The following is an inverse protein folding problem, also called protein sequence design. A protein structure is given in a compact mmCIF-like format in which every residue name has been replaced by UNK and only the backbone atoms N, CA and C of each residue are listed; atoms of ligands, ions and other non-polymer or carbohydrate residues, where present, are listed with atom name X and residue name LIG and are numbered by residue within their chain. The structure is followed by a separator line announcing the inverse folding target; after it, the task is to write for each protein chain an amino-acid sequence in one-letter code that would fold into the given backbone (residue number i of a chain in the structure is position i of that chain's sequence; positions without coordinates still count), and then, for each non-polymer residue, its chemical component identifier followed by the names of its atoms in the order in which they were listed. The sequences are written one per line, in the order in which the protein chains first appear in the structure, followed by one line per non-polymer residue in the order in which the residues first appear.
data_IF_372089814703
#
_entry.id   IF_372089814703
#
_cell.length_a   1.000
_cell.length_b   1.000
_cell.length_c   1.000
_cell.angle_alpha   90.00
_cell.angle_beta   90.00
_cell.angle_gamma   90.00
#
_symmetry.space_group_name_H-M   'P 1'
#
loop_
_entity.id
_entity.type
_entity.pdbx_description
1 polymer ?
#
# COMPACT_ATOMS: atom_id res chain seq x y z
N UNK A 1 -23.09 -73.96 -5.48
CA UNK A 1 -22.89 -73.36 -4.14
C UNK A 1 -21.43 -72.83 -3.96
N UNK A 2 -21.26 -71.54 -3.97
CA UNK A 2 -20.30 -70.74 -3.73
C UNK A 2 -20.10 -69.27 -3.30
N UNK A 3 -19.50 -69.79 -1.61
CA UNK A 3 -20.02 -68.63 -0.75
C UNK A 3 -18.97 -67.28 -1.18
N UNK A 4 -19.09 -66.29 -1.81
CA UNK A 4 -18.53 -65.51 -1.36
C UNK A 4 -17.97 -64.77 -0.42
N UNK A 5 -17.06 -64.65 0.19
CA UNK A 5 -16.55 -64.09 1.48
C UNK A 5 -16.10 -62.55 1.22
N UNK A 6 -16.76 -61.37 1.34
CA UNK A 6 -16.52 -60.13 1.03
C UNK A 6 -15.35 -59.63 2.55
N UNK A 7 -14.03 -59.39 1.69
CA UNK A 7 -13.61 -58.78 3.00
C UNK A 7 -14.00 -57.06 2.63
N UNK A 8 -13.74 -56.44 4.55
CA UNK A 8 -13.99 -55.09 4.36
C UNK A 8 -12.69 -54.67 4.40
N UNK A 9 -12.88 -53.46 3.75
CA UNK A 9 -11.18 -52.12 3.60
C UNK A 9 -10.84 -52.26 4.90
N UNK A 10 -9.50 -52.13 5.57
CA UNK A 10 -9.06 -51.65 6.78
C UNK A 10 -9.22 -50.12 6.86
N UNK A 11 -9.98 -49.36 7.95
CA UNK A 11 -10.37 -48.23 8.38
C UNK A 11 -8.67 -47.82 8.48
N UNK A 12 -8.40 -46.18 7.72
CA UNK A 12 -7.17 -45.90 7.38
C UNK A 12 -7.60 -44.71 9.19
N UNK A 13 -6.85 -45.31 10.09
CA UNK A 13 -6.70 -44.57 11.67
C UNK A 13 -5.97 -42.77 11.18
N UNK A 14 -6.36 -41.97 10.86
CA UNK A 14 -6.33 -40.66 10.96
C UNK A 14 -5.60 -40.75 12.78
N UNK A 15 -4.76 -40.53 12.33
CA UNK A 15 -3.86 -39.86 13.29
C UNK A 15 -3.99 -38.75 13.84
N UNK A 16 -4.53 -38.53 15.13
CA UNK A 16 -4.36 -36.76 15.46
C UNK A 16 -3.21 -36.04 15.67
N UNK A 17 -3.39 -35.44 14.71
CA UNK A 17 -2.39 -34.01 14.40
C UNK A 17 -1.94 -34.01 16.08
N UNK A 18 -0.61 -33.93 16.66
CA UNK A 18 -0.36 -33.25 17.69
C UNK A 18 -0.34 -32.13 17.43
N UNK A 19 -1.14 -31.34 18.94
CA UNK A 19 -1.32 -30.27 18.95
C UNK A 19 -0.16 -30.24 19.89
N UNK A 20 1.46 -28.99 19.11
CA UNK A 20 1.63 -28.68 19.75
C UNK A 20 1.85 -27.32 20.42
N UNK A 21 1.92 -27.41 21.53
CA UNK A 21 1.64 -26.64 23.07
C UNK A 21 2.95 -25.58 22.25
N UNK A 22 2.74 -24.51 21.65
CA UNK A 22 3.98 -23.17 22.12
C UNK A 22 4.19 -22.81 23.06
N UNK A 23 5.83 -22.36 23.81
CA UNK A 23 6.70 -22.58 24.59
C UNK A 23 6.27 -21.01 24.76
N UNK A 24 6.05 -20.25 26.38
CA UNK A 24 6.22 -18.73 26.12
C UNK A 24 6.55 -17.69 25.59
N UNK A 25 7.64 -18.25 25.21
CA UNK A 25 8.34 -17.31 24.18
C UNK A 25 8.09 -17.37 23.05
N UNK A 26 7.56 -18.57 22.24
CA UNK A 26 6.76 -18.79 20.89
C UNK A 26 5.41 -17.99 20.85
N UNK A 27 4.75 -17.64 22.00
CA UNK A 27 3.73 -17.06 22.41
C UNK A 27 3.81 -15.61 22.43
N UNK A 28 5.01 -15.39 22.95
CA UNK A 28 5.38 -14.02 22.82
C UNK A 28 5.81 -13.64 21.68
N UNK A 29 6.83 -14.01 20.97
CA UNK A 29 6.90 -13.67 19.45
C UNK A 29 5.57 -14.01 18.78
N UNK A 30 4.49 -14.39 18.98
CA UNK A 30 3.28 -14.42 17.91
C UNK A 30 2.53 -13.33 18.74
N UNK A 31 2.74 -12.83 19.81
CA UNK A 31 2.00 -11.71 20.24
C UNK A 31 2.84 -10.44 20.08
N UNK A 32 4.11 -10.20 19.60
CA UNK A 32 4.84 -8.89 19.34
C UNK A 32 4.12 -8.80 17.88
N UNK A 33 3.61 -7.94 17.91
CA UNK A 33 3.32 -7.54 16.38
C UNK A 33 3.81 -7.19 15.58
N UNK A 34 4.65 -7.54 14.55
CA UNK A 34 5.39 -6.69 13.85
C UNK A 34 4.71 -5.34 13.46
N UNK A 35 5.59 -4.48 13.50
CA UNK A 35 5.34 -2.77 13.19
C UNK A 35 4.19 -2.83 11.73
N UNK A 36 3.63 -1.92 11.89
CA UNK A 36 2.79 -1.64 10.91
C UNK A 36 2.33 -0.48 10.36
N UNK A 37 2.43 -0.43 9.00
CA UNK A 37 2.15 1.32 8.02
C UNK A 37 0.65 0.91 7.95
N UNK A 38 0.13 2.44 8.36
CA UNK A 38 -1.32 2.51 7.75
C UNK A 38 -1.45 3.04 6.85
N UNK A 39 -1.83 2.62 5.75
CA UNK A 39 -1.97 2.79 4.21
C UNK A 39 -3.09 2.60 3.35
N UNK A 40 -3.89 3.07 3.11
CA UNK A 40 -5.34 2.81 1.86
C UNK A 40 -5.17 2.97 0.55
N UNK A 41 -5.14 1.80 0.08
CA UNK A 41 -4.55 1.66 -1.57
C UNK A 41 -5.64 0.72 -1.78
N UNK A 42 -6.05 0.98 -3.34
CA UNK A 42 -6.49 -0.21 -4.14
C UNK A 42 -5.47 -1.72 -3.78
N UNK A 43 -6.03 -2.87 -3.87
CA UNK A 43 -5.38 -3.98 -3.72
C UNK A 43 -6.40 -5.10 -4.64
N UNK A 44 -5.70 -5.09 -5.96
CA UNK A 44 -6.61 -6.28 -6.88
C UNK A 44 -5.71 -7.86 -6.19
N UNK A 45 -6.94 -8.22 -5.89
CA UNK A 45 -6.51 -9.80 -5.81
C UNK A 45 -7.36 -11.37 -6.57
N UNK A 46 -6.19 -12.14 -6.87
CA UNK A 46 -6.86 -12.67 -8.39
C UNK A 46 -6.61 -14.08 -7.35
N UNK A 47 -7.38 -14.81 -7.06
CA UNK A 47 -7.83 -16.41 -6.63
C UNK A 47 -7.71 -17.27 -8.26
N UNK A 48 -6.11 -18.37 -7.86
CA UNK A 48 -6.52 -18.80 -8.99
C UNK A 48 -7.62 -20.01 -9.02
N UNK A 49 -8.57 -20.52 -9.99
CA UNK A 49 -9.13 -21.20 -10.24
C UNK A 49 -9.05 -22.75 -10.70
N UNK A 50 -8.77 -23.62 -10.65
CA UNK A 50 -8.20 -24.71 -11.40
C UNK A 50 -9.33 -25.44 -12.11
N UNK A 51 -10.80 -24.55 -12.06
CA UNK A 51 -11.49 -24.86 -13.31
C UNK A 51 -11.68 -24.68 -14.69
N UNK A 52 -11.43 -22.78 -14.55
CA UNK A 52 -11.95 -21.74 -15.81
C UNK A 52 -11.47 -20.43 -15.44
N UNK A 53 -10.40 -20.24 -14.97
CA UNK A 53 -10.04 -18.83 -14.73
C UNK A 53 -9.71 -18.02 -13.26
N UNK A 54 -9.41 -16.61 -13.89
CA UNK A 54 -8.73 -16.08 -12.35
C UNK A 54 -10.23 -15.50 -11.86
N UNK A 55 -11.04 -15.60 -10.59
CA UNK A 55 -11.51 -14.45 -9.64
C UNK A 55 -10.83 -13.58 -9.58
N UNK A 56 -11.43 -11.98 -9.99
CA UNK A 56 -10.61 -11.06 -9.27
C UNK A 56 -11.61 -10.38 -8.19
N UNK A 57 -10.73 -10.18 -7.17
CA UNK A 57 -11.46 -9.53 -5.99
C UNK A 57 -10.57 -8.06 -5.59
N UNK A 58 -11.53 -7.03 -5.75
CA UNK A 58 -11.05 -5.74 -5.30
C UNK A 58 -11.53 -5.56 -3.70
N UNK A 59 -10.38 -5.18 -3.41
CA UNK A 59 -9.87 -4.85 -1.88
C UNK A 59 -9.31 -3.19 -1.37
N UNK A 60 -9.33 -2.61 0.04
CA UNK A 60 -8.83 -1.52 -0.25
C UNK A 60 -7.75 -1.95 1.27
N UNK A 61 -6.45 -1.91 1.41
CA UNK A 61 -5.29 -2.18 2.11
C UNK A 61 -5.84 -1.30 3.01
N UNK A 62 -5.75 -1.94 3.92
CA UNK A 62 -5.89 -1.03 5.62
C UNK A 62 -4.18 -1.03 6.57
N UNK A 63 -3.91 -1.48 6.36
CA UNK A 63 -2.36 -1.60 6.91
C UNK A 63 -1.54 -3.16 6.39
N UNK A 64 -0.08 -2.86 6.46
CA UNK A 64 0.95 -3.69 5.84
C UNK A 64 1.86 -3.71 6.88
N UNK A 65 2.78 -5.00 7.26
CA UNK A 65 3.76 -5.53 7.91
C UNK A 65 4.58 -6.05 7.29
N UNK A 66 5.58 -6.44 7.40
CA UNK A 66 6.46 -6.29 7.17
C UNK A 66 6.03 -8.62 6.92
N UNK A 67 5.22 -9.12 7.33
CA UNK A 67 4.67 -10.92 7.37
C UNK A 67 3.46 -10.71 6.50
N UNK A 68 2.53 -9.35 6.24
CA UNK A 68 1.14 -9.30 5.68
C UNK A 68 0.43 -7.95 5.99
N UNK A 69 -0.83 -8.46 5.47
CA UNK A 69 -1.35 -6.82 4.89
C UNK A 69 -2.67 -7.16 5.49
N UNK A 70 -3.34 -6.26 5.57
CA UNK A 70 -4.91 -6.31 6.63
C UNK A 70 -5.68 -5.83 4.89
N UNK A 71 -6.79 -6.32 4.86
CA UNK A 71 -7.52 -5.57 3.67
C UNK A 71 -9.00 -5.57 4.20
N UNK A 72 -9.46 -4.43 3.76
CA UNK A 72 -11.38 -3.95 3.64
C UNK A 72 -11.82 -4.24 2.66
N UNK A 73 -13.53 -4.25 2.68
CA UNK A 73 -14.26 -4.49 1.59
C UNK A 73 -14.12 -5.67 0.86
N UNK A 74 -13.50 -6.71 1.14
CA UNK A 74 -13.61 -7.77 0.51
C UNK A 74 -13.16 -9.12 1.60
N UNK A 75 -13.85 -10.27 1.34
CA UNK A 75 -13.63 -11.70 2.05
C UNK A 75 -13.28 -12.84 1.06
N UNK A 76 -12.75 -13.41 1.48
CA UNK A 76 -12.10 -14.76 0.99
C UNK A 76 -12.07 -16.09 1.60
N UNK A 77 -12.18 -16.86 1.74
CA UNK A 77 -12.01 -18.30 2.31
C UNK A 77 -11.00 -18.28 3.12
N UNK A 78 -10.54 -18.67 4.38
CA UNK A 78 -9.24 -19.10 5.67
C UNK A 78 -8.75 -19.93 4.34
N UNK A 79 -7.10 -19.85 4.32
CA UNK A 79 -6.45 -21.04 4.06
C UNK A 79 -6.30 -20.66 2.29
N UNK A 80 -7.08 -19.57 1.51
CA UNK A 80 -7.01 -19.27 0.29
C UNK A 80 -5.90 -18.47 -0.08
N UNK A 81 -5.02 -18.94 -1.07
CA UNK A 81 -3.91 -18.69 -1.32
C UNK A 81 -4.11 -17.20 -2.81
N UNK A 82 -3.86 -16.25 -2.71
CA UNK A 82 -4.30 -15.45 -3.68
C UNK A 82 -2.88 -14.86 -4.47
N UNK A 83 -2.70 -14.00 -5.67
CA UNK A 83 -2.00 -13.21 -6.15
C UNK A 83 -2.48 -12.04 -5.59
N UNK A 84 -2.48 -11.02 -5.21
CA UNK A 84 -2.28 -9.64 -5.38
C UNK A 84 -1.13 -8.60 -6.03
N UNK A 85 -1.80 -7.39 -6.34
CA UNK A 85 -1.68 -6.52 -6.65
C UNK A 85 -1.93 -4.84 -6.18
N UNK A 86 -1.18 -4.35 -5.62
CA UNK A 86 -0.89 -2.80 -4.82
C UNK A 86 -1.15 -2.12 -6.39
N UNK A 87 -2.40 -1.37 -6.38
CA UNK A 87 -2.77 -0.26 -7.69
C UNK A 87 -2.90 0.47 -7.40
N UNK A 88 -1.66 1.41 -8.16
CA UNK A 88 -1.46 3.18 -8.03
C UNK A 88 -2.67 4.04 -9.26
N UNK A 89 -2.61 2.66 -10.11
CA UNK A 89 -3.66 3.27 -11.21
C UNK A 89 -4.55 1.93 -11.58
N UNK A 90 -5.32 2.03 -12.57
CA UNK A 90 -5.95 1.00 -13.47
C UNK A 90 -4.78 0.15 -14.34
N UNK A 91 -3.72 0.75 -14.48
CA UNK A 91 -2.57 0.29 -15.30
C UNK A 91 -1.34 -0.08 -14.86
N UNK A 92 -0.69 0.48 -13.28
CA UNK A 92 0.17 1.06 -12.71
C UNK A 92 -0.01 0.17 -11.42
N UNK A 93 0.92 -1.12 -11.66
CA UNK A 93 1.11 -1.81 -9.91
C UNK A 93 2.28 -1.20 -9.18
N UNK A 94 2.16 -1.06 -8.12
CA UNK A 94 3.52 -0.61 -7.42
C UNK A 94 4.10 -1.64 -6.51
N UNK A 95 3.33 -2.67 -6.23
CA UNK A 95 3.55 -4.52 -5.69
C UNK A 95 3.00 -5.12 -6.28
N UNK A 96 3.37 -6.86 -6.42
CA UNK A 96 2.71 -7.53 -6.29
C UNK A 96 3.22 -8.69 -5.76
N UNK A 97 3.06 -10.10 -5.12
CA UNK A 97 3.08 -11.16 -4.86
C UNK A 97 1.70 -11.99 -4.53
N UNK A 98 2.33 -13.31 -4.16
CA UNK A 98 1.58 -14.19 -3.34
C UNK A 98 1.71 -14.01 -1.64
N UNK A 99 -0.24 -14.72 -1.59
CA UNK A 99 -0.28 -14.12 -0.03
C UNK A 99 -1.30 -15.10 0.40
N UNK A 100 -1.27 -15.57 1.54
CA UNK A 100 -2.58 -16.76 2.02
C UNK A 100 -3.95 -15.66 3.05
N UNK A 101 -4.71 -16.36 3.01
CA UNK A 101 -5.69 -15.76 4.64
C UNK A 101 -5.68 -16.40 5.02
N UNK A 102 -5.33 -15.81 6.38
CA UNK A 102 -5.16 -16.18 7.69
C UNK A 102 -6.57 -15.65 8.68
N UNK A 103 -6.84 -15.41 7.87
CA UNK A 103 -7.80 -14.45 9.22
C UNK A 103 -9.32 -14.24 8.22
N UNK A 104 -10.32 -13.81 8.70
CA UNK A 104 -11.64 -13.11 7.37
C UNK A 104 -12.16 -12.96 9.20
N UNK A 105 -13.36 -11.84 8.61
CA UNK A 105 -14.09 -10.87 8.94
C UNK A 105 -15.74 -10.80 8.67
N UNK A 106 -16.41 -11.00 8.77
CA UNK A 106 -17.66 -10.67 7.84
C UNK A 106 -17.97 -9.03 8.02
N UNK A 107 -18.20 -8.80 9.35
CA UNK A 107 -18.76 -7.38 9.31
C UNK A 107 -17.66 -6.41 10.54
N UNK A 108 -17.21 -5.96 9.84
CA UNK A 108 -17.05 -4.77 8.35
C UNK A 108 -16.56 -6.12 7.91
N UNK A 109 -16.51 -6.63 6.49
CA UNK A 109 -15.54 -7.07 5.28
C UNK A 109 -14.10 -6.89 5.85
N UNK A 110 -13.42 -7.71 6.04
CA UNK A 110 -12.01 -7.99 6.42
C UNK A 110 -11.27 -8.84 6.26
N UNK A 111 -9.86 -9.14 5.77
CA UNK A 111 -8.97 -10.23 5.47
C UNK A 111 -7.71 -9.61 6.04
N UNK A 112 -7.03 -10.83 7.05
CA UNK A 112 -5.42 -11.05 7.02
C UNK A 112 -4.91 -11.65 6.42
N UNK A 113 -3.97 -11.20 5.50
CA UNK A 113 -3.43 -11.60 4.53
C UNK A 113 -2.09 -12.05 4.75
N UNK A 114 -1.40 -13.19 4.83
CA UNK A 114 0.02 -13.33 5.33
C UNK A 114 0.61 -13.72 4.22
N UNK A 115 2.14 -12.95 3.84
CA UNK A 115 2.76 -12.98 2.59
C UNK A 115 3.34 -14.35 2.33
N UNK A 116 3.10 -15.34 1.30
CA UNK A 116 3.87 -16.48 1.01
C UNK A 116 4.92 -16.30 -0.30
N UNK A 117 5.02 -15.01 -0.74
CA UNK A 117 6.03 -14.37 -1.82
C UNK A 117 5.89 -13.11 -2.36
N UNK A 118 6.66 -12.54 -1.89
CA UNK A 118 7.27 -11.38 -2.20
C UNK A 118 8.70 -11.76 -3.20
N UNK A 119 8.71 -10.79 -4.37
CA UNK A 119 10.38 -10.80 -4.31
C UNK A 119 11.23 -9.73 -4.10
N UNK A 120 12.18 -9.60 -4.20
CA UNK A 120 13.10 -8.89 -3.72
C UNK A 120 12.85 -7.17 -3.47
N UNK A 121 12.22 -6.73 -4.49
CA UNK A 121 12.26 -5.34 -4.61
C UNK A 121 10.84 -5.34 -3.83
N UNK A 122 9.84 -5.80 -3.85
CA UNK A 122 8.64 -5.71 -2.75
C UNK A 122 8.96 -6.04 -1.44
N UNK A 123 9.95 -6.66 -1.07
CA UNK A 123 10.18 -6.87 0.27
C UNK A 123 11.04 -5.60 0.90
N UNK A 124 11.96 -5.07 -0.15
CA UNK A 124 12.04 -3.73 0.20
C UNK A 124 11.54 -2.75 0.14
N UNK A 125 10.31 -2.56 -0.55
CA UNK A 125 9.35 -1.61 -0.68
C UNK A 125 8.48 -1.74 0.92
N UNK A 126 8.14 -3.10 0.99
CA UNK A 126 7.01 -3.25 2.47
C UNK A 126 8.30 -2.81 3.54
N UNK A 127 9.46 -3.16 3.51
CA UNK A 127 10.07 -2.84 4.49
C UNK A 127 9.89 -1.22 4.79
N UNK A 128 10.58 -0.21 3.72
CA UNK A 128 10.90 0.84 4.07
C UNK A 128 9.00 1.49 4.19
N UNK A 129 7.97 1.51 3.79
CA UNK A 129 7.07 1.62 4.05
C UNK A 129 6.73 1.52 5.69
N UNK A 130 6.75 0.16 6.27
CA UNK A 130 7.09 0.16 7.79
C UNK A 130 7.94 1.12 8.64
N UNK A 131 9.29 1.80 7.73
CA UNK A 131 10.19 2.33 8.78
C UNK A 131 10.01 3.87 8.50
N UNK A 132 9.13 4.36 7.33
CA UNK A 132 8.88 5.09 7.30
C UNK A 132 7.52 5.80 7.92
N UNK A 133 6.95 4.38 8.47
CA UNK A 133 5.19 4.71 9.04
C UNK A 133 5.86 4.78 10.61
N UNK A 134 6.84 4.24 11.22
CA UNK A 134 7.54 4.31 12.82
C UNK A 134 8.40 5.17 12.41
N UNK A 135 9.00 6.03 11.61
CA UNK A 135 9.74 7.33 11.58
C UNK A 135 8.68 8.59 10.97
N UNK A 136 7.31 8.30 11.51
CA UNK A 136 6.38 9.29 10.99
C UNK A 136 6.95 10.45 10.69
N UNK A 137 7.27 11.34 10.12
CA UNK A 137 7.96 12.68 9.69
C UNK A 137 7.10 13.12 10.60
N UNK A 138 7.06 14.18 11.72
CA UNK A 138 6.92 14.66 13.24
C UNK A 138 6.31 15.66 11.58
N UNK A 139 4.99 15.95 11.65
CA UNK A 139 4.33 17.34 10.37
C UNK A 139 5.23 18.09 11.44
N UNK A 140 6.57 19.19 10.68
CA UNK A 140 7.12 20.16 11.19
C UNK A 140 6.02 20.59 12.01
N UNK A 141 5.80 21.03 13.24
CA UNK A 141 5.23 21.51 13.99
C UNK A 141 6.10 22.99 14.13
N UNK A 142 7.03 22.72 13.68
CA UNK A 142 7.27 24.35 13.30
C UNK A 142 6.55 25.01 13.09
N UNK A 143 7.16 26.61 13.93
CA UNK A 143 6.28 27.39 13.38
C UNK A 143 7.04 28.20 12.11
N UNK A 144 6.76 27.85 10.61
CA UNK A 144 6.79 28.15 9.21
C UNK A 144 6.36 26.98 8.60
N UNK A 145 6.22 25.70 9.18
CA UNK A 145 5.62 25.02 8.07
C UNK A 145 4.50 25.63 7.67
N UNK A 146 4.27 26.52 6.45
CA UNK A 146 3.32 27.49 6.41
C UNK A 146 2.30 26.11 5.48
N UNK A 147 0.90 25.95 6.15
CA UNK A 147 0.18 25.60 5.49
C UNK A 147 -0.44 25.98 3.71
N UNK A 148 0.28 27.20 3.53
CA UNK A 148 0.77 28.02 2.10
C UNK A 148 1.36 27.57 1.26
N UNK A 149 2.06 26.31 1.56
CA UNK A 149 2.93 25.62 0.42
C UNK A 149 1.89 24.48 0.01
N UNK A 150 0.77 23.93 0.30
CA UNK A 150 -0.29 22.93 0.18
C UNK A 150 -1.45 23.36 0.01
N UNK A 151 -2.18 23.66 -1.48
CA UNK A 151 -3.42 24.48 -1.09
C UNK A 151 -4.37 23.69 -2.26
N UNK A 152 -5.70 22.52 -1.26
CA UNK A 152 -6.57 22.34 -2.02
C UNK A 152 -7.82 23.38 -2.06
N UNK A 153 -8.39 23.24 -3.07
CA UNK A 153 -9.04 24.33 -3.34
C UNK A 153 -9.86 23.58 -4.55
N UNK A 154 -11.13 23.04 -4.46
CA UNK A 154 -12.42 23.22 -5.44
C UNK A 154 -12.19 22.04 -6.65
N UNK A 155 -11.48 20.78 -6.38
CA UNK A 155 -10.83 20.27 -7.68
C UNK A 155 -9.22 20.68 -7.86
N UNK A 156 -8.68 21.62 -7.62
CA UNK A 156 -7.47 22.05 -7.56
C UNK A 156 -6.54 21.72 -6.88
N UNK A 157 -5.29 21.40 -6.84
CA UNK A 157 -3.86 21.03 -5.64
C UNK A 157 -3.12 21.72 -6.19
N UNK A 158 -2.40 23.10 -5.34
CA UNK A 158 -1.24 23.76 -5.43
C UNK A 158 -0.01 23.44 -4.76
N UNK A 159 1.11 23.44 -5.10
CA UNK A 159 2.24 22.89 -4.32
C UNK A 159 3.42 23.68 -4.58
N UNK A 160 3.69 24.69 -3.72
CA UNK A 160 5.16 24.99 -3.85
C UNK A 160 6.06 24.62 -3.34
N UNK A 161 7.16 24.38 -4.30
CA UNK A 161 8.18 24.05 -4.38
C UNK A 161 9.78 24.64 -3.36
N UNK A 162 9.98 24.36 -2.05
CA UNK A 162 10.62 24.41 -1.14
C UNK A 162 11.38 23.68 -0.58
N UNK A 163 12.42 23.55 0.34
CA UNK A 163 13.00 22.51 1.29
C UNK A 163 12.40 21.62 1.61
N UNK A 164 11.14 21.97 2.45
CA UNK A 164 10.14 21.15 2.75
C UNK A 164 9.54 20.50 2.46
N UNK A 165 9.00 21.12 1.31
CA UNK A 165 7.20 20.34 0.11
C UNK A 165 8.48 19.53 -0.72
N UNK A 166 9.60 19.48 -1.09
CA UNK A 166 10.70 18.40 -1.71
C UNK A 166 10.53 17.45 -1.35
N UNK A 167 9.84 16.81 0.15
CA UNK A 167 9.80 15.80 0.61
C UNK A 167 8.24 15.17 0.65
N UNK A 168 7.52 15.60 -0.33
CA UNK A 168 6.41 15.54 0.01
C UNK A 168 6.01 14.35 -1.77
N UNK A 169 7.38 14.65 -2.58
CA UNK A 169 7.73 14.19 -3.96
C UNK A 169 8.61 12.62 -3.17
N UNK A 170 9.23 12.60 -2.35
CA UNK A 170 10.10 11.07 -2.28
C UNK A 170 9.74 10.51 -0.81
N UNK A 171 8.92 11.32 0.07
CA UNK A 171 8.21 10.54 1.10
C UNK A 171 8.22 9.17 1.42
N UNK A 172 7.18 8.64 0.42
CA UNK A 172 6.49 7.88 0.34
C UNK A 172 7.23 6.86 -0.75
N UNK A 173 7.41 5.50 -0.37
CA UNK A 173 8.15 5.12 -1.68
C UNK A 173 7.16 4.19 -2.74
N UNK A 174 6.11 4.58 -2.29
CA UNK A 174 4.42 4.10 -3.38
C UNK A 174 4.37 5.08 -4.67
N UNK A 175 4.74 6.48 -4.43
CA UNK A 175 4.07 7.80 -4.73
C UNK A 175 5.20 9.05 -4.82
N UNK A 176 6.33 8.41 -5.11
CA UNK A 176 7.83 9.41 -4.98
C UNK A 176 7.42 9.79 -6.55
N UNK A 177 8.61 10.81 -6.65
CA UNK A 177 8.28 11.41 -8.05
C UNK A 177 8.51 10.29 -9.12
N UNK A 178 9.63 9.92 -8.54
CA UNK A 178 9.99 8.32 -9.40
C UNK A 178 9.07 7.76 -10.61
N UNK A 179 7.71 7.44 -9.41
CA UNK A 179 6.77 6.51 -10.10
C UNK A 179 5.91 7.66 -10.46
N UNK A 180 5.45 8.82 -10.53
CA UNK A 180 4.79 10.00 -11.32
C UNK A 180 3.99 10.27 -10.36
N UNK A 181 4.26 10.92 -8.82
CA UNK A 181 3.16 10.78 -7.98
C UNK A 181 3.92 11.74 -7.09
N UNK A 182 2.98 12.10 -6.03
CA UNK A 182 3.56 12.96 -4.63
C UNK A 182 2.67 12.17 -3.38
N UNK A 183 3.25 12.45 -1.77
CA UNK A 183 2.39 12.25 -0.97
C UNK A 183 2.27 13.21 0.06
N UNK A 184 1.46 14.44 -0.44
CA UNK A 184 1.21 15.43 0.39
C UNK A 184 -0.29 15.69 1.93
N UNK A 185 0.12 16.06 2.98
CA UNK A 185 -0.61 16.69 4.00
C UNK A 185 -2.06 17.01 3.47
N UNK A 186 -3.07 16.48 4.02
CA UNK A 186 -4.29 16.95 3.60
C UNK A 186 -5.65 16.75 5.09
N UNK A 187 -5.56 18.44 5.21
CA UNK A 187 -6.71 18.46 6.48
C UNK A 187 -8.04 17.98 6.58
N UNK A 188 -8.66 17.74 5.42
CA UNK A 188 -9.32 16.63 5.53
C UNK A 188 -9.70 15.15 4.61
N UNK A 189 -10.98 14.53 5.27
CA UNK A 189 -10.46 13.53 4.38
C UNK A 189 -11.32 13.26 3.05
N UNK A 190 -10.16 12.67 2.23
CA UNK A 190 -10.26 12.65 0.60
C UNK A 190 -10.62 10.98 -0.09
N UNK A 191 -11.60 10.74 -0.30
CA UNK A 191 -11.97 9.21 -1.09
C UNK A 191 -10.74 9.08 -1.97
N UNK A 192 -10.31 8.23 -1.87
CA UNK A 192 -9.61 7.45 -3.07
C UNK A 192 -10.42 7.11 -4.03
N UNK A 193 -9.52 7.78 -5.43
CA UNK A 193 -10.40 7.85 -6.84
C UNK A 193 -10.51 9.31 -6.90
N UNK A 194 -10.62 10.62 -6.08
CA UNK A 194 -10.77 11.61 -6.58
C UNK A 194 -10.21 12.34 -7.30
N UNK A 195 -10.45 12.65 -8.30
CA UNK A 195 -9.80 13.78 -9.03
C UNK A 195 -9.26 14.83 -9.01
N UNK A 196 -8.03 15.76 -9.18
CA UNK A 196 -7.89 17.27 -8.74
C UNK A 196 -6.93 17.58 -10.39
N UNK A 197 -6.77 19.00 -10.55
CA UNK A 197 -6.12 19.13 -11.14
C UNK A 197 -4.91 19.62 -10.37
N UNK A 198 -3.68 19.46 -10.82
CA UNK A 198 -2.47 19.73 -10.12
C UNK A 198 -1.54 21.07 -10.69
N UNK A 199 -1.25 21.86 -10.04
CA UNK A 199 0.01 22.77 -10.36
C UNK A 199 0.98 22.70 -9.34
N UNK A 200 2.14 22.53 -9.74
CA UNK A 200 3.47 22.43 -9.05
C UNK A 200 4.03 23.62 -9.24
N UNK A 201 4.54 24.71 -8.42
CA UNK A 201 5.28 25.93 -8.39
C UNK A 201 6.46 25.57 -8.08
N UNK A 202 7.22 26.56 -8.41
CA UNK A 202 9.10 27.34 -8.27
C UNK A 202 8.84 27.92 -7.12
N UNK A 203 9.77 28.50 -6.04
CA UNK A 203 9.79 29.32 -5.50
C UNK A 203 9.41 30.67 -5.71
N UNK A 204 9.58 31.17 -7.23
CA UNK A 204 8.95 32.15 -7.74
C UNK A 204 7.58 31.93 -8.16
N UNK A 205 6.35 31.60 -7.90
CA UNK A 205 5.34 31.29 -8.58
C UNK A 205 5.04 30.43 -9.63
N UNK A 206 6.48 30.95 -10.38
CA UNK A 206 6.21 29.80 -11.99
C UNK A 206 5.70 28.36 -11.59
N UNK A 207 5.07 28.19 -12.66
CA UNK A 207 4.29 26.55 -12.99
C UNK A 207 5.51 26.04 -13.73
N UNK A 208 6.49 24.61 -12.62
CA UNK A 208 7.07 23.60 -12.92
C UNK A 208 6.34 22.36 -13.88
N UNK A 209 5.18 22.32 -13.15
CA UNK A 209 4.11 20.92 -13.31
C UNK A 209 3.09 21.28 -14.01
N UNK A 210 2.06 21.21 -14.48
CA UNK A 210 1.16 21.45 -14.37
C UNK A 210 0.27 20.04 -15.05
N UNK A 211 -0.54 18.99 -14.35
CA UNK A 211 -0.81 17.91 -14.40
C UNK A 211 -2.61 17.67 -13.76
N UNK A 212 -3.32 16.42 -14.39
CA UNK A 212 -4.11 15.97 -13.52
C UNK A 212 -3.76 14.43 -12.18
N UNK A 213 -4.06 14.60 -11.53
CA UNK A 213 -3.85 13.79 -10.08
C UNK A 213 -5.15 12.98 -10.18
N UNK A 214 -4.66 11.72 -9.62
CA UNK A 214 -6.05 11.02 -8.35
C UNK A 214 -5.35 10.58 -7.05
N UNK A 215 -6.39 10.62 -6.34
CA UNK A 215 -5.56 10.11 -5.15
C UNK A 215 -5.67 8.35 -5.21
N UNK A 216 -4.57 8.01 -5.24
CA UNK A 216 -4.15 6.64 -5.09
C UNK A 216 -4.04 5.84 -3.72
N UNK A 217 -3.29 6.66 -2.74
CA UNK A 217 -3.18 5.99 -1.71
C UNK A 217 -3.18 6.72 -0.64
N UNK A 218 -3.58 6.56 0.78
CA UNK A 218 -4.04 7.25 2.03
C UNK A 218 -3.14 6.53 3.07
N UNK A 219 -2.76 7.74 4.41
CA UNK A 219 -1.57 7.19 5.31
C UNK A 219 -2.15 8.54 6.10
N UNK A 220 -3.23 7.53 7.59
CA UNK A 220 -3.35 9.14 8.49
C UNK A 220 -3.97 10.39 7.63
N UNK A 221 -2.90 11.33 7.58
CA UNK A 221 -3.87 12.98 7.25
C UNK A 221 -2.65 12.77 5.88
N UNK A 222 -2.10 12.43 5.63
CA UNK A 222 -1.63 12.43 4.27
C UNK A 222 -2.50 11.58 3.06
N UNK A 223 -2.34 12.29 1.54
CA UNK A 223 -3.13 11.39 0.71
C UNK A 223 -1.90 11.44 -0.36
N UNK A 224 -1.59 10.23 -0.91
CA UNK A 224 -1.33 10.10 -1.86
C UNK A 224 -1.68 10.23 -3.60
N UNK A 225 -1.30 11.06 -4.34
CA UNK A 225 -1.77 11.72 -5.38
C UNK A 225 -0.43 11.18 -6.31
N UNK A 226 -1.35 10.36 -7.55
CA UNK A 226 -0.60 9.71 -8.39
C UNK A 226 -1.43 10.58 -9.96
N UNK A 227 0.25 11.07 -10.89
CA UNK A 227 -0.12 12.07 -11.57
C UNK A 227 -0.46 11.56 -12.90
N UNK A 228 -1.46 12.40 -13.40
CA UNK A 228 -2.11 11.91 -15.02
C UNK A 228 -1.91 12.80 -15.70
N UNK A 229 -1.81 12.40 -17.09
CA UNK A 229 -1.89 13.66 -18.18
C UNK A 229 -0.67 14.63 -18.13
N UNK A 230 0.63 14.04 -17.86
CA UNK A 230 1.53 15.09 -17.75
C UNK A 230 2.96 14.70 -19.18
N UNK A 231 3.11 15.65 -19.38
CA UNK A 231 4.24 15.62 -20.56
C UNK A 231 5.76 15.23 -19.71
N UNK A 232 6.61 14.12 -20.26
CA UNK A 232 6.94 13.38 -19.73
C UNK A 232 8.61 14.76 -19.56
N UNK A 233 8.74 15.30 -20.20
CA UNK A 233 9.62 16.74 -19.88
C UNK A 233 9.24 17.66 -18.62
N UNK A 234 8.06 18.13 -18.44
CA UNK A 234 7.57 18.71 -17.39
C UNK A 234 8.52 17.77 -16.34
N UNK A 235 7.77 16.10 -15.81
CA UNK A 235 8.16 15.61 -14.84
C UNK A 235 9.48 15.19 -14.63
N UNK A 236 10.36 15.77 -16.17
CA UNK A 236 12.15 15.01 -15.68
C UNK A 236 12.39 16.97 -14.86
N UNK A 237 11.62 17.83 -15.03
CA UNK A 237 12.14 18.95 -14.70
C UNK A 237 11.54 19.08 -13.41
N UNK A 238 10.57 18.78 -12.65
CA UNK A 238 10.26 18.27 -11.15
C UNK A 238 11.07 17.64 -10.97
N UNK A 239 11.41 16.50 -11.06
CA UNK A 239 12.55 15.71 -10.67
C UNK A 239 13.92 16.39 -10.40
N UNK A 240 14.48 17.37 -11.48
CA UNK A 240 15.95 17.86 -11.16
C UNK A 240 15.41 18.98 -9.85
N UNK A 241 14.49 19.78 -9.68
CA UNK A 241 14.33 20.48 -9.22
C UNK A 241 13.76 20.06 -7.75
N UNK A 242 13.31 18.65 -7.48
CA UNK A 242 12.88 18.37 -6.07
C UNK A 242 14.58 17.80 -5.93
N UNK A 243 15.17 17.05 -6.46
CA UNK A 243 17.05 16.89 -6.36
C UNK A 243 17.66 17.94 -5.98
N UNK A 244 17.59 19.07 -6.79
CA UNK A 244 18.58 20.28 -6.35
C UNK A 244 17.88 20.78 -4.26
N UNK A 245 16.37 20.81 -4.63
CA UNK A 245 16.25 21.33 -3.21
C UNK A 245 16.28 20.20 -2.02
N UNK A 246 16.67 18.94 -2.40
CA UNK A 246 16.73 17.90 -1.03
C UNK A 246 18.16 17.89 -0.91
N UNK A 247 19.15 18.21 -1.91
CA UNK A 247 20.49 18.25 -1.90
C UNK A 247 20.77 19.19 -1.09
N UNK A 248 20.19 20.51 -1.23
CA UNK A 248 20.65 22.24 -0.35
C UNK A 248 20.01 21.48 1.02
N UNK A 249 19.44 20.91 1.83
CA UNK A 249 18.88 20.42 2.84
C UNK A 249 20.08 19.87 3.49
N UNK A 250 21.45 19.14 3.23
CA UNK A 250 22.15 17.94 3.39
C UNK A 250 23.50 19.14 4.12
N UNK A 251 23.39 20.46 3.34
CA UNK A 251 24.64 21.06 3.44
C UNK A 251 24.50 21.97 4.91
#
# INVERSE_FOLDING_TARGET
MGQDSGGAPPATGTTPAKRTVLSADEVRAFTERAPRCKVAMQVLCTVPDENQGSEFVEAELVNVSSSGMLLANALLPIGAVVEFKFMLDARLVALAGRAEVVRALAEPPRMGLRFVMLDEAGQTLVRKLVEISDAAPEIPTTPGFAPAAVEFDHGTVRVRLNAATANFFTYNPLLHVGVGGCFLPAETDVPLGTGFQMDILDGSDRVVMRCKAKVAAKQDRWVGLRFLDFERSALQALRAEVAKLASARAE
#
